data_IF_225814597873
#
_entry.id   IF_225814597873
#
_cell.length_a   1.000
_cell.length_b   1.000
_cell.length_c   1.000
_cell.angle_alpha   90.00
_cell.angle_beta   90.00
_cell.angle_gamma   90.00
#
_symmetry.space_group_name_H-M   'P 1'
#
loop_
_entity.id
_entity.type
_entity.pdbx_description
1 polymer ?
#
# COMPACT_ATOMS: atom_id res chain seq x y z
N UNK A 1 0.83 -62.84 -21.90
CA UNK A 1 -0.71 -63.43 -22.46
C UNK A 1 -0.43 -64.79 -22.42
N UNK A 2 -1.57 -65.57 -22.22
CA UNK A 2 -1.69 -67.04 -21.50
C UNK A 2 -1.89 -67.94 -23.12
N UNK A 3 -2.86 -67.04 -24.14
CA UNK A 3 -3.11 -67.56 -25.30
C UNK A 3 -2.99 -66.94 -26.81
N UNK A 4 -2.83 -65.84 -26.79
CA UNK A 4 -1.59 -64.88 -28.06
C UNK A 4 -2.59 -65.25 -29.34
N UNK A 5 -3.98 -66.00 -29.41
CA UNK A 5 -5.16 -66.08 -30.52
C UNK A 5 -4.54 -65.18 -31.95
N UNK A 6 -4.07 -63.93 -31.72
CA UNK A 6 -4.07 -63.30 -33.05
C UNK A 6 -5.18 -63.04 -33.29
N UNK A 7 -6.54 -63.54 -33.09
CA UNK A 7 -7.98 -63.09 -33.58
C UNK A 7 -8.35 -61.42 -33.80
N UNK A 8 -9.24 -61.02 -34.46
CA UNK A 8 -9.60 -59.68 -34.90
C UNK A 8 -10.25 -58.79 -33.95
N UNK A 9 -10.78 -57.90 -33.16
CA UNK A 9 -11.22 -57.39 -32.42
C UNK A 9 -13.02 -58.33 -32.05
N UNK A 10 -13.55 -58.37 -31.31
CA UNK A 10 -14.86 -58.61 -31.71
C UNK A 10 -15.23 -60.39 -31.79
N UNK A 11 -13.75 -61.04 -32.17
CA UNK A 11 -13.82 -62.75 -32.21
C UNK A 11 -14.50 -63.06 -30.89
N UNK A 12 -14.96 -64.59 -31.08
CA UNK A 12 -15.94 -65.52 -30.62
C UNK A 12 -15.37 -66.43 -29.61
N UNK A 13 -13.75 -66.43 -29.93
CA UNK A 13 -12.93 -66.95 -29.31
C UNK A 13 -12.66 -66.94 -27.78
N UNK A 14 -13.08 -68.65 -26.93
CA UNK A 14 -13.23 -68.33 -25.38
C UNK A 14 -11.71 -67.70 -24.75
N UNK A 15 -10.64 -68.47 -25.56
CA UNK A 15 -9.07 -67.72 -25.19
C UNK A 15 -9.32 -66.44 -25.00
N UNK A 16 -10.03 -65.39 -26.14
CA UNK A 16 -9.82 -64.35 -26.49
C UNK A 16 -10.17 -63.03 -24.76
N UNK A 17 -11.95 -63.74 -24.95
CA UNK A 17 -12.23 -63.64 -23.45
C UNK A 17 -11.21 -63.45 -22.34
N UNK A 18 -10.81 -64.63 -22.25
CA UNK A 18 -10.00 -65.09 -20.94
C UNK A 18 -9.01 -63.67 -21.31
N UNK A 19 -8.16 -63.65 -22.29
CA UNK A 19 -7.04 -62.51 -22.12
C UNK A 19 -7.70 -61.49 -21.72
N UNK A 20 -8.74 -61.32 -22.53
CA UNK A 20 -9.71 -59.50 -22.47
C UNK A 20 -10.04 -59.35 -20.60
N UNK A 21 -10.88 -60.63 -20.27
CA UNK A 21 -10.97 -60.43 -18.97
C UNK A 21 -10.38 -60.59 -17.82
N UNK A 22 -8.95 -61.16 -18.17
CA UNK A 22 -7.31 -61.02 -17.20
C UNK A 22 -6.84 -59.27 -17.69
N UNK A 23 -6.84 -58.95 -18.37
CA UNK A 23 -6.18 -57.55 -18.79
C UNK A 23 -7.35 -56.28 -18.15
N UNK A 24 -8.64 -56.84 -18.20
CA UNK A 24 -9.44 -56.07 -17.45
C UNK A 24 -9.35 -55.63 -15.91
N UNK A 25 -9.44 -56.68 -15.50
CA UNK A 25 -8.73 -57.08 -14.08
C UNK A 25 -7.36 -56.07 -13.70
N UNK A 26 -6.47 -56.04 -14.81
CA UNK A 26 -5.45 -55.42 -14.87
C UNK A 26 -5.10 -53.99 -14.74
N UNK A 27 -6.54 -53.59 -15.69
CA UNK A 27 -6.55 -52.16 -16.11
C UNK A 27 -7.27 -51.85 -14.95
N UNK A 28 -8.27 -52.31 -14.38
CA UNK A 28 -8.70 -51.42 -13.00
C UNK A 28 -8.33 -51.63 -11.85
N UNK A 29 -7.88 -52.76 -11.55
CA UNK A 29 -7.42 -52.93 -9.37
C UNK A 29 -5.69 -52.69 -10.01
N UNK A 30 -4.58 -53.03 -11.09
CA UNK A 30 -3.25 -52.75 -10.56
C UNK A 30 -2.95 -51.39 -10.43
N UNK A 31 -1.79 -51.70 -10.16
CA UNK A 31 -0.91 -50.32 -9.93
C UNK A 31 -0.02 -50.04 -11.04
N UNK A 32 0.20 -50.51 -12.07
CA UNK A 32 0.72 -50.26 -13.35
C UNK A 32 -0.39 -48.94 -14.08
N UNK A 33 0.70 -47.76 -14.38
CA UNK A 33 0.34 -46.95 -15.25
C UNK A 33 -0.52 -47.31 -16.68
N UNK A 34 0.04 -48.44 -17.09
CA UNK A 34 0.11 -48.78 -18.60
C UNK A 34 0.26 -50.08 -18.41
N UNK A 35 -1.04 -50.82 -19.10
CA UNK A 35 -1.48 -52.38 -18.92
C UNK A 35 -1.53 -52.66 -20.78
N UNK A 36 -0.94 -53.06 -21.27
CA UNK A 36 -1.00 -53.79 -22.55
C UNK A 36 -2.55 -54.15 -22.72
N UNK A 37 -3.07 -54.18 -24.08
CA UNK A 37 -3.66 -54.78 -24.49
C UNK A 37 -3.44 -55.93 -24.87
N UNK A 38 -4.50 -56.90 -25.78
CA UNK A 38 -4.11 -58.49 -26.43
C UNK A 38 -3.55 -58.34 -27.68
N UNK A 39 -2.96 -57.17 -28.33
CA UNK A 39 -2.68 -56.60 -29.38
C UNK A 39 -1.28 -56.21 -29.31
N UNK A 40 -0.78 -56.05 -27.65
CA UNK A 40 0.58 -55.49 -27.21
C UNK A 40 0.35 -54.10 -27.40
N UNK A 41 -0.42 -53.57 -27.43
CA UNK A 41 -0.37 -51.72 -27.43
C UNK A 41 -0.81 -51.20 -26.23
N UNK A 42 -0.05 -50.65 -26.01
CA UNK A 42 -0.08 -49.53 -24.49
C UNK A 42 -1.70 -48.88 -24.03
N UNK A 43 -2.04 -49.16 -23.21
CA UNK A 43 -3.72 -48.87 -22.44
C UNK A 43 -3.19 -47.76 -21.20
N UNK A 44 -3.47 -46.39 -20.94
CA UNK A 44 -3.68 -45.81 -19.76
C UNK A 44 -4.48 -46.10 -19.33
N UNK A 45 -3.85 -46.87 -17.56
CA UNK A 45 -5.07 -47.18 -16.62
C UNK A 45 -5.39 -46.28 -15.96
N UNK A 46 -6.64 -46.19 -15.11
CA UNK A 46 -7.05 -45.17 -13.87
C UNK A 46 -5.88 -44.70 -13.06
N UNK A 47 -5.14 -45.30 -12.94
CA UNK A 47 -4.21 -45.82 -12.04
C UNK A 47 -3.24 -44.43 -12.27
N UNK A 48 -3.02 -44.30 -14.09
CA UNK A 48 -2.31 -42.89 -14.28
C UNK A 48 -2.93 -41.76 -14.00
N UNK A 49 -4.52 -41.49 -14.09
CA UNK A 49 -5.08 -40.38 -13.95
C UNK A 49 -4.96 -40.23 -12.00
N UNK A 50 -5.12 -41.21 -11.64
CA UNK A 50 -4.38 -41.14 -10.07
C UNK A 50 -3.56 -40.29 -9.73
N UNK A 51 -2.62 -40.91 -10.33
CA UNK A 51 -0.92 -40.28 -10.31
C UNK A 51 -0.94 -39.04 -10.55
N UNK A 52 -1.44 -38.49 -11.76
CA UNK A 52 -1.48 -37.28 -12.44
C UNK A 52 -2.00 -36.52 -11.02
N UNK A 53 -3.67 -36.77 -10.84
CA UNK A 53 -3.83 -35.61 -9.30
C UNK A 53 -3.17 -35.46 -8.12
N UNK A 54 -2.57 -36.90 -7.76
CA UNK A 54 -1.73 -36.49 -7.03
C UNK A 54 -0.65 -35.78 -7.25
N UNK A 55 0.44 -36.08 -8.07
CA UNK A 55 1.33 -35.32 -8.08
C UNK A 55 0.90 -33.72 -8.82
N UNK A 56 -0.21 -33.41 -9.64
CA UNK A 56 -0.89 -31.64 -9.14
C UNK A 56 -1.06 -31.08 -8.31
N UNK A 57 -1.91 -32.02 -7.25
CA UNK A 57 -2.05 -31.91 -5.87
C UNK A 57 -0.51 -31.40 -5.14
N UNK A 58 0.43 -31.86 -5.03
CA UNK A 58 1.37 -32.12 -4.69
C UNK A 58 2.32 -30.36 -5.04
N UNK A 59 1.91 -30.40 -6.07
CA UNK A 59 2.75 -29.02 -6.96
C UNK A 59 1.75 -27.52 -6.53
N UNK A 60 0.39 -27.58 -6.79
CA UNK A 60 -0.16 -26.34 -6.22
C UNK A 60 -0.12 -26.10 -5.10
N UNK A 61 -0.31 -27.02 -3.90
CA UNK A 61 -0.28 -26.83 -2.84
C UNK A 61 0.78 -25.91 -1.94
N UNK A 62 2.01 -26.32 -2.39
CA UNK A 62 3.49 -25.43 -1.96
C UNK A 62 3.26 -23.82 -2.76
N UNK A 63 2.89 -24.46 -3.79
CA UNK A 63 2.58 -23.00 -5.27
C UNK A 63 1.70 -21.65 -4.51
N UNK A 64 0.35 -22.39 -4.13
CA UNK A 64 -0.85 -21.49 -3.51
C UNK A 64 -0.09 -20.86 -2.30
N UNK A 65 0.51 -21.43 -1.44
CA UNK A 65 0.79 -21.43 -0.36
C UNK A 65 2.34 -20.22 -0.09
N UNK A 66 3.18 -20.28 -1.09
CA UNK A 66 3.95 -19.32 -1.76
C UNK A 66 3.70 -18.33 -1.86
N UNK A 67 2.62 -18.09 -2.62
CA UNK A 67 1.93 -16.77 -3.52
C UNK A 67 1.65 -16.29 -2.61
N UNK A 68 0.19 -16.83 -1.61
CA UNK A 68 -0.37 -16.02 -0.60
C UNK A 68 0.65 -15.63 0.62
N UNK A 69 2.01 -16.26 0.78
CA UNK A 69 3.20 -15.52 1.83
C UNK A 69 3.68 -14.42 1.12
N UNK A 70 3.55 -14.84 -0.22
CA UNK A 70 4.76 -12.99 -1.47
C UNK A 70 3.83 -12.17 -1.04
N UNK A 71 2.17 -12.32 -1.05
CA UNK A 71 1.05 -10.97 -1.44
C UNK A 71 1.20 -10.49 -0.32
N UNK A 72 0.75 -11.50 0.84
CA UNK A 72 0.81 -10.62 2.34
C UNK A 72 1.92 -9.78 2.97
N UNK A 73 3.58 -10.32 2.56
CA UNK A 73 4.73 -9.64 2.65
C UNK A 73 4.63 -8.73 2.34
N UNK A 74 4.20 -8.56 0.76
CA UNK A 74 3.98 -7.12 0.25
C UNK A 74 2.87 -6.09 0.44
N UNK A 75 1.91 -6.73 0.93
CA UNK A 75 0.62 -5.94 1.48
C UNK A 75 1.45 -4.91 2.73
N UNK A 76 2.39 -6.13 3.82
CA UNK A 76 2.56 -5.63 5.02
C UNK A 76 3.59 -4.53 4.89
N UNK A 77 4.64 -4.76 3.79
CA UNK A 77 5.63 -4.02 3.30
C UNK A 77 5.02 -2.09 2.81
N UNK A 78 3.83 -2.35 1.86
CA UNK A 78 2.88 -1.22 1.27
C UNK A 78 2.29 -0.43 2.58
N UNK A 79 1.58 -0.98 3.42
CA UNK A 79 1.31 -0.64 4.65
C UNK A 79 2.33 0.42 5.64
N UNK A 80 3.61 -0.42 5.84
CA UNK A 80 4.47 0.25 6.51
C UNK A 80 5.14 1.58 5.73
N UNK A 81 5.29 1.30 4.47
CA UNK A 81 5.55 2.40 3.92
C UNK A 81 4.41 3.99 3.92
N UNK A 82 3.74 3.10 4.02
CA UNK A 82 1.85 4.17 3.73
C UNK A 82 2.05 5.14 5.54
N UNK A 83 2.34 4.37 6.47
CA UNK A 83 2.37 4.90 7.82
C UNK A 83 3.22 5.71 7.64
N UNK A 84 4.85 5.22 7.28
CA UNK A 84 5.69 6.03 7.75
C UNK A 84 5.41 7.18 6.59
N UNK A 85 4.80 7.06 5.42
CA UNK A 85 4.50 8.19 4.31
C UNK A 85 3.21 9.58 5.30
N UNK A 86 2.50 8.39 6.02
CA UNK A 86 1.58 9.59 6.86
C UNK A 86 2.07 10.52 7.58
N UNK A 87 3.03 9.90 8.56
CA UNK A 87 3.80 10.15 9.30
C UNK A 87 4.58 11.72 8.82
N UNK A 88 5.29 11.59 7.99
CA UNK A 88 5.91 12.64 7.28
C UNK A 88 5.45 13.70 6.56
N UNK A 89 4.10 13.19 6.25
CA UNK A 89 2.85 14.31 5.30
C UNK A 89 2.40 15.21 6.48
N UNK A 90 2.03 14.43 7.47
CA UNK A 90 1.42 14.77 8.90
C UNK A 90 2.44 16.13 9.64
N UNK A 91 3.96 15.70 9.74
CA UNK A 91 4.93 16.56 10.34
C UNK A 91 5.10 17.65 9.34
N UNK A 92 4.68 17.80 7.93
CA UNK A 92 4.76 18.65 6.87
C UNK A 92 3.94 19.71 6.92
N UNK A 93 2.16 19.90 7.23
CA UNK A 93 1.48 20.25 7.28
C UNK A 93 1.10 21.60 8.26
N UNK A 94 1.71 21.04 9.40
CA UNK A 94 1.36 21.78 10.22
C UNK A 94 2.32 23.11 10.70
N UNK A 95 1.45 24.19 10.55
CA UNK A 95 2.16 25.77 10.77
C UNK A 95 2.22 25.31 12.35
N UNK A 96 3.14 25.51 13.05
CA UNK A 96 3.41 25.24 14.84
C UNK A 96 3.22 26.54 15.25
N UNK A 97 2.18 26.77 16.58
CA UNK A 97 2.31 27.28 17.47
C UNK A 97 2.83 27.52 18.41
N UNK A 98 3.36 28.65 18.73
CA UNK A 98 4.30 28.65 20.69
C UNK A 98 3.32 29.73 20.95
N UNK A 99 3.30 29.64 22.32
CA UNK A 99 3.14 30.83 23.35
C UNK A 99 4.03 31.36 23.38
N UNK A 100 5.56 31.32 23.63
CA UNK A 100 6.69 32.27 23.83
C UNK A 100 7.89 31.67 23.03
N UNK A 101 8.56 33.21 22.61
CA UNK A 101 9.46 32.78 21.43
C UNK A 101 10.77 31.92 22.38
N UNK A 102 10.94 32.42 23.39
CA UNK A 102 12.15 31.66 24.20
C UNK A 102 11.84 31.12 25.65
N UNK A 103 12.65 30.20 26.43
CA UNK A 103 12.09 29.39 27.09
C UNK A 103 11.73 27.95 27.22
N UNK A 104 11.43 27.51 27.87
CA UNK A 104 10.73 25.29 28.08
C UNK A 104 9.95 25.55 26.98
N UNK A 105 9.85 24.86 26.08
CA UNK A 105 8.29 25.04 25.54
C UNK A 105 8.35 26.45 24.26
N UNK A 106 9.02 27.13 24.86
CA UNK A 106 8.92 28.24 23.59
C UNK A 106 9.52 27.63 22.41
N UNK A 107 9.47 28.60 21.30
CA UNK A 107 9.83 28.08 19.79
C UNK A 107 11.04 28.07 19.83
N UNK A 108 12.18 28.54 20.56
CA UNK A 108 13.81 28.55 20.51
C UNK A 108 13.97 26.63 20.80
N UNK A 109 13.48 26.09 21.83
CA UNK A 109 13.40 24.35 22.20
C UNK A 109 13.01 23.80 21.46
N UNK A 110 12.58 23.96 20.09
CA UNK A 110 11.66 23.23 19.02
C UNK A 110 12.70 23.52 17.90
N UNK A 111 13.90 22.59 17.73
CA UNK A 111 14.78 22.50 16.63
C UNK A 111 13.90 21.76 15.58
N UNK A 112 13.82 22.22 14.19
CA UNK A 112 13.16 21.27 13.38
C UNK A 112 14.41 20.67 12.33
N UNK A 113 13.84 19.93 11.58
CA UNK A 113 14.83 18.36 10.38
C UNK A 113 14.87 19.29 9.37
N UNK A 114 13.77 20.14 9.25
CA UNK A 114 13.04 20.57 8.09
C UNK A 114 13.24 21.98 7.43
N UNK A 115 13.96 22.39 6.24
CA UNK A 115 13.87 23.87 6.47
C UNK A 115 12.19 24.52 5.91
N UNK A 116 12.46 25.53 6.41
CA UNK A 116 11.04 26.58 5.75
C UNK A 116 9.64 25.99 6.56
N UNK A 117 10.01 24.99 7.56
CA UNK A 117 8.99 25.33 8.45
C UNK A 117 8.50 26.72 9.17
N UNK A 118 7.07 26.64 9.00
CA UNK A 118 6.67 28.01 9.83
C UNK A 118 6.14 27.70 10.98
N UNK A 119 6.48 28.33 11.86
CA UNK A 119 5.79 28.62 12.85
C UNK A 119 5.53 30.44 13.21
N UNK A 120 4.43 30.17 14.77
CA UNK A 120 3.62 31.61 15.21
C UNK A 120 4.22 31.01 16.65
N UNK A 121 4.70 32.83 16.74
CA UNK A 121 4.73 33.02 18.08
C UNK A 121 3.22 34.30 18.54
N UNK A 122 2.14 34.10 19.42
CA UNK A 122 1.48 35.00 19.00
C UNK A 122 1.46 35.37 20.70
N UNK A 123 1.92 34.96 22.07
CA UNK A 123 1.58 35.29 23.12
C UNK A 123 3.24 35.74 24.04
N UNK A 124 3.67 36.01 23.29
CA UNK A 124 5.31 36.22 23.93
C UNK A 124 5.26 37.85 25.14
N UNK A 125 5.29 37.76 26.60
CA UNK A 125 5.36 38.99 27.13
C UNK A 125 5.95 40.04 26.58
N UNK A 126 7.28 39.80 25.26
CA UNK A 126 7.60 40.97 24.55
C UNK A 126 6.87 41.29 23.48
N UNK A 127 6.29 41.80 23.30
CA UNK A 127 5.14 41.53 22.03
C UNK A 127 6.17 41.97 20.96
N UNK A 128 7.50 42.74 20.56
CA UNK A 128 8.10 42.58 19.45
C UNK A 128 9.19 40.99 18.84
N UNK A 129 8.46 39.80 20.31
CA UNK A 129 9.28 38.68 19.67
C UNK A 129 7.86 37.71 18.96
N UNK A 130 6.56 38.34 19.14
CA UNK A 130 5.22 38.21 18.50
C UNK A 130 5.88 37.91 16.74
N UNK A 131 4.64 36.86 16.22
CA UNK A 131 5.19 36.90 14.50
C UNK A 131 5.37 35.69 13.97
N UNK A 132 5.21 35.48 13.00
CA UNK A 132 5.50 34.53 11.94
C UNK A 132 7.84 34.03 11.71
N UNK A 133 7.64 33.21 12.03
CA UNK A 133 8.77 32.95 12.21
C UNK A 133 9.22 31.64 11.29
N UNK A 134 10.62 31.02 10.42
CA UNK A 134 10.72 30.16 9.75
C UNK A 134 12.03 29.77 9.97
N UNK A 135 11.69 28.28 10.37
CA UNK A 135 13.23 27.13 10.32
C UNK A 135 14.31 27.59 9.18
N UNK A 136 15.34 27.59 9.74
CA UNK A 136 16.70 27.87 8.10
C UNK A 136 17.52 26.92 8.98
N UNK A 137 17.46 25.42 7.65
CA UNK A 137 18.38 24.27 8.48
C UNK A 137 19.73 24.89 8.29
N UNK A 138 20.00 26.08 7.62
CA UNK A 138 21.57 25.84 7.21
C UNK A 138 21.87 26.82 8.43
N UNK A 139 21.53 27.30 9.19
CA UNK A 139 21.70 28.23 10.82
C UNK A 139 20.98 27.79 11.35
N UNK A 140 20.13 26.65 11.77
CA UNK A 140 19.92 25.98 12.45
C UNK A 140 19.00 26.53 13.71
N UNK A 141 18.29 28.12 13.47
CA UNK A 141 17.62 28.88 14.06
C UNK A 141 16.47 28.99 13.47
N UNK A 142 15.46 29.73 14.13
CA UNK A 142 14.21 30.34 13.57
C UNK A 142 14.38 31.77 13.44
N UNK A 143 13.81 32.32 12.42
CA UNK A 143 14.63 33.21 11.77
C UNK A 143 13.00 34.02 11.06
N UNK A 144 12.94 35.20 11.97
CA UNK A 144 11.70 35.97 11.76
C UNK A 144 11.38 36.22 10.47
N UNK A 145 10.18 36.03 9.85
CA UNK A 145 10.05 36.84 8.03
C UNK A 145 9.80 38.45 8.20
N UNK A 146 10.84 38.55 7.45
CA UNK A 146 11.23 40.17 7.69
C UNK A 146 10.28 40.84 7.15
N UNK A 147 8.80 40.62 6.60
CA UNK A 147 7.46 40.67 6.26
C UNK A 147 6.18 40.19 7.30
N UNK A 148 5.90 40.67 8.17
CA UNK A 148 4.84 40.22 9.16
C UNK A 148 3.62 40.48 8.53
N UNK A 149 3.19 39.19 8.60
CA UNK A 149 1.17 39.64 8.34
C UNK A 149 0.51 41.00 9.57
N UNK A 150 -0.16 41.63 8.47
CA UNK A 150 -1.11 42.77 9.33
C UNK A 150 -1.65 42.06 11.07
N UNK A 151 -1.88 42.87 11.86
CA UNK A 151 -2.38 42.31 12.87
C UNK A 151 -3.47 42.75 12.52
N UNK A 152 -4.91 42.40 13.52
CA UNK A 152 -6.34 42.87 13.29
C UNK A 152 -6.69 44.41 13.95
N UNK A 153 -5.59 44.47 14.58
CA UNK A 153 -5.46 46.22 15.32
C UNK A 153 -5.03 46.41 14.56
N UNK A 154 -4.14 46.66 13.62
CA UNK A 154 -3.29 47.42 12.79
C UNK A 154 -4.39 47.63 11.16
N UNK A 155 -5.05 46.63 11.09
CA UNK A 155 -5.92 46.53 9.87
C UNK A 155 -7.29 47.61 10.45
N UNK A 156 -7.45 47.36 11.61
CA UNK A 156 -9.40 48.21 12.19
C UNK A 156 -8.93 49.07 12.63
N UNK A 157 -7.57 50.06 12.73
CA UNK A 157 -7.00 51.35 12.62
C UNK A 157 -6.73 51.95 11.67
N UNK A 158 -6.43 51.54 10.66
CA UNK A 158 -6.47 51.45 9.08
C UNK A 158 -7.87 51.57 8.69
N UNK A 159 -8.65 50.96 8.54
CA UNK A 159 -10.24 50.58 8.31
C UNK A 159 -10.87 52.19 9.21
N UNK A 160 -10.74 52.46 9.95
CA UNK A 160 -10.97 53.59 11.10
C UNK A 160 -10.63 54.67 10.35
N UNK A 161 -9.01 55.13 10.19
CA UNK A 161 -8.92 56.11 9.26
C UNK A 161 -9.12 56.38 8.22
N UNK A 162 -9.33 55.49 7.49
CA UNK A 162 -9.62 55.62 6.12
C UNK A 162 -11.61 56.12 6.15
N UNK A 163 -11.94 55.48 6.92
CA UNK A 163 -13.95 55.99 7.30
C UNK A 163 -13.97 57.44 8.09
N UNK A 164 -13.12 57.89 9.00
CA UNK A 164 -12.57 59.43 9.27
C UNK A 164 -12.29 60.17 8.08
N UNK A 165 -11.55 59.78 7.58
CA UNK A 165 -10.86 61.06 6.05
C UNK A 165 -12.16 61.12 4.83
N UNK A 166 -13.11 59.43 4.52
CA UNK A 166 -14.05 60.02 4.04
C UNK A 166 -15.49 60.70 4.47
N UNK A 167 -15.46 60.54 5.68
CA UNK A 167 -16.60 61.57 6.52
C UNK A 167 -16.35 62.73 5.96
N UNK A 168 -15.09 63.17 6.50
CA UNK A 168 -14.20 64.79 6.06
C UNK A 168 -14.12 65.05 4.74
N UNK A 169 -14.19 63.98 3.91
CA UNK A 169 -14.51 64.28 1.99
C UNK A 169 -15.63 64.94 2.11
N UNK A 170 -16.91 64.47 2.47
CA UNK A 170 -18.29 64.53 2.28
C UNK A 170 -18.74 65.82 2.96
N UNK A 171 -18.14 66.25 4.20
CA UNK A 171 -18.66 67.62 4.61
C UNK A 171 -18.29 68.74 3.93
N UNK A 172 -16.95 68.46 3.77
CA UNK A 172 -16.49 69.83 2.12
C UNK A 172 -17.12 69.64 0.97
N UNK A 173 -18.29 69.08 0.81
CA UNK A 173 -18.94 69.34 -0.29
C UNK A 173 -20.08 69.07 0.07
N UNK A 174 -20.46 69.93 0.64
CA UNK A 174 -21.90 70.62 0.85
C UNK A 174 -21.92 72.28 1.53
N UNK A 175 -21.26 72.96 1.04
CA UNK A 175 -20.79 74.43 1.36
C UNK A 175 -20.62 75.11 -0.30
N UNK A 176 -21.73 75.26 -0.89
CA UNK A 176 -22.31 76.31 -1.82
C UNK A 176 -23.31 77.41 -1.22
#
# INVERSE_FOLDING_TARGET
MAYNTNNPLGSSDPRDLFDNASIFDKYMTGSDEIVYDRFNQPRWAPQAFHNLVINAKAQIDPAVAAAKAAVNTAADSAILEMEQTAAELGADINTKRYATYAGEGGMLSDPQNRDNVVGIVDGDPNGALNGWYVWNNTTNEWVRFAVQPVTTADFQALAAYLKAGQAAAITHSFED
#
